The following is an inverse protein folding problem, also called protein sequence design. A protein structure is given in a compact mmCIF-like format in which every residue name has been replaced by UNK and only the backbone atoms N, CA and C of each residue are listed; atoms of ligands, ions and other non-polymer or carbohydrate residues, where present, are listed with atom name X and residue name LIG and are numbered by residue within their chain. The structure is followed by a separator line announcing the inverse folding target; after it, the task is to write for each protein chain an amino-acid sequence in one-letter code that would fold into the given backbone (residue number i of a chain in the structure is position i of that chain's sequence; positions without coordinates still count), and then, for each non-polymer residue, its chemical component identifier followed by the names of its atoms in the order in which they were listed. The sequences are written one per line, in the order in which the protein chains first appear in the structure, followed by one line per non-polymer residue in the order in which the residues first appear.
data_IF_079545381510
#
_entry.id   IF_079545381510
#
_cell.length_a   1.000
_cell.length_b   1.000
_cell.length_c   1.000
_cell.angle_alpha   90.00
_cell.angle_beta   90.00
_cell.angle_gamma   90.00
#
_symmetry.space_group_name_H-M   'P 1'
#
loop_
_entity.id
_entity.type
_entity.pdbx_description
1 polymer ?
#
# COMPACT_ATOMS: atom_id res chain seq x y z
N UNK A 1 37.72 24.62 -4.56
CA UNK A 1 36.06 24.10 -3.13
C UNK A 1 34.94 25.33 -3.91
N UNK A 2 34.23 24.27 -5.11
CA UNK A 2 33.59 25.26 -5.70
C UNK A 2 32.09 25.24 -4.78
N UNK A 3 31.53 26.04 -4.48
CA UNK A 3 30.44 25.94 -3.50
C UNK A 3 29.34 26.07 -4.60
N UNK A 4 28.89 24.96 -4.73
CA UNK A 4 27.45 24.57 -5.26
C UNK A 4 26.60 25.57 -4.83
N UNK A 5 26.03 26.53 -5.51
CA UNK A 5 24.88 27.30 -4.84
C UNK A 5 24.25 26.15 -4.94
N UNK A 6 23.52 26.14 -3.65
CA UNK A 6 22.07 26.29 -3.41
C UNK A 6 20.78 26.89 -4.13
N UNK A 7 20.54 26.08 -5.04
CA UNK A 7 19.33 26.69 -5.96
C UNK A 7 18.37 26.44 -4.71
N UNK A 8 17.46 27.64 -4.85
CA UNK A 8 15.74 27.53 -3.59
C UNK A 8 15.37 26.68 -4.19
N UNK A 9 15.66 25.25 -3.87
CA UNK A 9 14.35 24.26 -4.17
C UNK A 9 12.98 24.80 -3.38
N UNK A 10 12.37 24.71 -4.53
CA UNK A 10 11.08 24.75 -3.65
C UNK A 10 9.89 23.59 -4.05
N UNK A 11 9.45 22.79 -3.20
CA UNK A 11 8.62 21.82 -3.22
C UNK A 11 7.48 22.39 -4.28
N UNK A 12 6.64 23.72 -4.37
CA UNK A 12 5.61 23.90 -5.27
C UNK A 12 5.90 23.91 -7.33
N UNK A 13 7.70 23.69 -7.24
CA UNK A 13 8.20 23.81 -8.65
C UNK A 13 7.72 22.57 -9.19
N UNK A 14 7.74 20.82 -8.26
CA UNK A 14 7.83 20.28 -8.61
C UNK A 14 6.30 20.13 -9.23
N UNK A 15 5.13 21.07 -9.11
CA UNK A 15 3.71 20.60 -9.67
C UNK A 15 3.16 21.34 -10.76
N UNK A 16 4.35 22.30 -11.19
CA UNK A 16 4.61 22.00 -12.42
C UNK A 16 4.43 21.46 -13.71
N UNK A 17 3.64 21.87 -14.62
CA UNK A 17 3.46 21.12 -16.29
C UNK A 17 5.00 20.87 -16.42
N UNK A 18 5.33 18.94 -16.56
CA UNK A 18 6.70 18.83 -17.05
C UNK A 18 7.69 18.71 -16.02
N UNK A 19 7.18 18.82 -14.95
CA UNK A 19 8.41 18.88 -13.95
C UNK A 19 9.05 17.55 -13.82
N UNK A 20 8.13 16.18 -14.20
CA UNK A 20 8.57 14.94 -13.99
C UNK A 20 9.46 14.69 -14.66
N UNK A 21 9.57 15.13 -15.81
CA UNK A 21 10.20 14.90 -17.11
C UNK A 21 10.35 13.63 -17.56
N UNK A 22 11.53 12.68 -18.06
CA UNK A 22 11.32 11.83 -18.37
C UNK A 22 12.01 10.57 -17.68
N UNK A 23 12.18 11.05 -16.57
CA UNK A 23 12.52 10.17 -15.51
C UNK A 23 11.98 9.27 -14.52
N UNK A 24 11.77 8.12 -14.05
CA UNK A 24 11.25 7.39 -12.89
C UNK A 24 11.66 7.64 -11.63
N UNK A 25 12.85 7.87 -11.24
CA UNK A 25 13.59 8.41 -10.09
C UNK A 25 14.14 9.92 -9.78
N UNK A 26 13.62 10.85 -9.26
CA UNK A 26 13.85 12.26 -8.87
C UNK A 26 14.27 11.89 -7.49
N UNK A 27 15.86 12.36 -7.10
CA UNK A 27 16.67 12.41 -6.28
C UNK A 27 17.19 14.27 -5.85
N UNK A 28 15.93 14.70 -5.87
CA UNK A 28 16.43 16.60 -5.11
C UNK A 28 17.36 16.59 -3.96
N UNK A 29 17.23 15.43 -3.09
CA UNK A 29 17.83 15.37 -1.43
C UNK A 29 19.66 15.02 -1.88
N UNK A 30 19.61 14.23 -2.74
CA UNK A 30 21.14 14.15 -2.98
C UNK A 30 21.45 12.38 -2.01
N UNK A 31 20.18 12.01 -1.66
CA UNK A 31 20.67 10.76 -0.83
C UNK A 31 21.32 9.34 -1.44
N UNK A 32 20.90 9.37 -3.26
CA UNK A 32 21.06 8.22 -3.73
C UNK A 32 22.70 8.56 -4.42
N UNK A 33 23.96 7.42 -4.80
CA UNK A 33 24.64 7.86 -5.43
C UNK A 33 24.25 8.00 -7.32
N UNK A 34 25.24 8.07 -7.88
CA UNK A 34 24.68 7.95 -9.26
C UNK A 34 24.44 6.50 -9.81
N UNK A 35 25.35 5.52 -9.76
CA UNK A 35 24.89 4.35 -9.75
C UNK A 35 23.59 3.74 -9.04
N UNK A 36 23.31 4.17 -8.36
CA UNK A 36 21.74 3.78 -7.06
C UNK A 36 20.09 4.39 -8.04
N UNK A 37 20.63 5.56 -8.53
CA UNK A 37 20.06 6.19 -9.15
C UNK A 37 19.71 5.31 -10.77
N UNK A 38 20.59 4.95 -11.38
CA UNK A 38 20.35 4.82 -12.76
C UNK A 38 20.16 3.07 -12.33
N UNK A 39 20.19 2.20 -11.76
CA UNK A 39 20.07 0.74 -11.12
C UNK A 39 18.29 0.89 -10.91
N UNK A 40 18.02 1.75 -10.21
CA UNK A 40 16.74 2.24 -9.78
C UNK A 40 15.86 2.37 -11.18
N UNK A 41 16.88 3.60 -11.70
CA UNK A 41 15.78 3.27 -12.95
C UNK A 41 15.55 2.54 -13.92
N UNK A 42 16.39 1.53 -14.01
CA UNK A 42 16.87 0.62 -15.26
C UNK A 42 15.38 -0.37 -14.11
N UNK A 43 15.40 -0.44 -13.44
CA UNK A 43 14.41 -1.69 -12.73
C UNK A 43 13.08 -1.30 -12.93
N UNK A 44 12.59 0.23 -12.57
CA UNK A 44 11.15 0.64 -12.66
C UNK A 44 11.15 0.68 -14.20
N UNK A 45 12.11 1.95 -15.08
CA UNK A 45 11.62 1.26 -16.54
C UNK A 45 11.24 -0.29 -16.82
N UNK A 46 12.22 -1.20 -16.49
CA UNK A 46 11.46 -2.64 -16.61
C UNK A 46 10.66 -3.07 -16.51
N UNK A 47 10.00 -2.70 -16.00
CA UNK A 47 8.17 -2.87 -14.81
C UNK A 47 7.20 -1.90 -15.32
N UNK A 48 8.23 -0.75 -16.04
CA UNK A 48 6.94 -0.25 -17.12
C UNK A 48 6.46 -0.79 -18.56
N UNK A 49 7.64 -1.32 -18.90
CA UNK A 49 8.26 -1.72 -20.44
C UNK A 49 7.32 -3.01 -20.37
N UNK A 50 7.47 -4.00 -19.07
CA UNK A 50 6.67 -5.77 -18.75
C UNK A 50 4.88 -5.20 -18.88
N UNK A 51 5.09 -4.42 -17.57
CA UNK A 51 3.39 -4.24 -17.00
C UNK A 51 2.70 -3.07 -17.46
N UNK A 52 3.27 -2.05 -18.33
CA UNK A 52 2.54 -0.93 -18.28
C UNK A 52 2.47 0.02 -16.80
N UNK A 53 2.48 -0.63 -15.43
CA UNK A 53 2.54 -0.14 -14.55
C UNK A 53 3.76 0.96 -14.19
N UNK A 54 3.44 2.07 -14.25
CA UNK A 54 4.65 3.38 -13.86
C UNK A 54 4.63 3.11 -11.79
N UNK A 55 5.88 3.62 -11.39
CA UNK A 55 6.49 3.69 -10.59
C UNK A 55 7.13 5.09 -10.62
N UNK A 56 6.90 5.65 -10.19
CA UNK A 56 7.57 7.09 -9.95
C UNK A 56 8.38 6.93 -8.64
N UNK A 57 9.57 7.26 -8.29
CA UNK A 57 10.64 7.33 -7.17
C UNK A 57 10.64 8.81 -6.88
N UNK A 58 10.03 10.25 -6.12
CA UNK A 58 10.36 11.10 -5.42
C UNK A 58 11.26 11.76 -4.49
N UNK A 59 12.30 11.76 -4.37
CA UNK A 59 12.92 12.39 -2.91
C UNK A 59 13.06 13.95 -2.63
N UNK A 60 12.72 13.81 -2.09
CA UNK A 60 12.63 15.44 -1.23
C UNK A 60 13.50 16.05 -0.08
N UNK A 61 14.12 17.30 -0.14
CA UNK A 61 14.77 17.27 1.21
C UNK A 61 13.40 17.78 2.21
N UNK A 62 12.67 18.52 1.94
CA UNK A 62 11.71 19.04 2.73
C UNK A 62 10.50 19.28 1.85
N UNK A 63 9.23 18.69 2.97
CA UNK A 63 7.84 19.19 2.46
C UNK A 63 7.34 20.66 2.45
N UNK A 64 8.55 21.40 3.39
CA UNK A 64 7.74 23.07 3.45
C UNK A 64 6.63 22.76 4.19
N UNK A 65 6.43 22.24 5.19
CA UNK A 65 4.78 22.22 6.19
C UNK A 65 3.90 21.72 4.92
N UNK A 66 3.94 21.35 3.96
CA UNK A 66 2.50 20.56 3.14
C UNK A 66 2.81 18.93 3.88
N UNK A 67 1.06 18.45 3.59
CA UNK A 67 0.95 17.30 3.94
C UNK A 67 1.73 16.51 3.13
N UNK A 68 2.03 15.34 3.52
CA UNK A 68 2.83 14.01 2.48
C UNK A 68 1.85 13.46 1.39
N UNK A 69 0.40 13.39 2.64
CA UNK A 69 0.09 12.38 1.50
C UNK A 69 -0.78 13.25 -0.07
N UNK A 70 -1.52 14.58 0.82
CA UNK A 70 -2.24 15.68 -0.17
C UNK A 70 -0.95 16.21 -1.34
N UNK A 71 0.50 16.24 -0.97
CA UNK A 71 1.49 16.77 -1.31
C UNK A 71 1.86 15.48 -3.34
N UNK A 72 1.31 14.43 -2.02
CA UNK A 72 1.85 13.30 -3.12
C UNK A 72 0.94 13.25 -4.09
N UNK A 73 -0.28 12.71 -3.82
CA UNK A 73 -1.37 12.69 -4.88
C UNK A 73 -1.79 13.86 -6.20
N UNK A 74 -1.20 14.88 -5.50
CA UNK A 74 -1.45 16.36 -6.15
C UNK A 74 -0.02 16.14 -7.55
N UNK A 75 1.23 15.71 -6.57
CA UNK A 75 2.68 15.38 -7.39
C UNK A 75 1.93 14.37 -8.70
N UNK A 76 1.31 13.02 -7.86
CA UNK A 76 1.22 12.10 -9.40
C UNK A 76 0.18 12.74 -9.75
N UNK A 77 -0.40 14.10 -9.77
CA UNK A 77 -1.88 13.71 -10.86
C UNK A 77 -1.20 14.98 -11.41
N UNK A 78 -0.47 15.77 -11.34
CA UNK A 78 0.53 17.14 -12.19
C UNK A 78 1.61 16.01 -12.84
N UNK A 79 2.28 15.30 -12.56
CA UNK A 79 2.97 14.82 -13.43
C UNK A 79 2.52 13.61 -14.28
N UNK A 80 0.59 13.43 -13.98
CA UNK A 80 0.59 12.67 -14.89
C UNK A 80 0.85 10.32 -14.60
N UNK A 81 1.66 10.72 -13.54
CA UNK A 81 2.23 9.06 -13.48
C UNK A 81 1.45 8.11 -13.37
N UNK A 82 1.25 7.01 -14.86
CA UNK A 82 0.56 5.93 -14.97
C UNK A 82 -0.46 6.56 -16.38
N UNK A 83 -1.07 5.77 -17.06
CA UNK A 83 -1.71 5.47 -18.20
C UNK A 83 -3.16 6.49 -18.54
N UNK A 84 -3.37 7.51 -18.75
CA UNK A 84 -4.22 7.93 -18.92
C UNK A 84 -5.48 6.86 -18.58
N UNK A 85 -5.44 5.81 -19.62
CA UNK A 85 -6.86 5.25 -20.06
C UNK A 85 -6.81 4.28 -18.33
N UNK A 86 -5.60 4.03 -17.95
CA UNK A 86 -5.84 3.19 -16.90
C UNK A 86 -5.68 3.57 -15.79
N UNK A 87 -4.94 4.61 -15.63
CA UNK A 87 -4.72 5.11 -14.00
C UNK A 87 -3.68 4.15 -13.31
N UNK A 88 -2.80 3.25 -14.09
CA UNK A 88 -1.79 2.44 -13.28
C UNK A 88 -0.65 3.00 -12.83
N UNK A 89 -0.85 3.73 -11.98
CA UNK A 89 0.74 4.80 -11.50
C UNK A 89 0.29 4.54 -9.75
N UNK A 90 2.23 4.63 -9.66
CA UNK A 90 2.37 4.75 -8.23
C UNK A 90 3.16 5.89 -7.78
N UNK A 91 3.39 6.53 -7.03
CA UNK A 91 4.19 7.82 -6.57
C UNK A 91 4.76 7.50 -5.20
N UNK A 92 6.08 6.83 -4.92
CA UNK A 92 6.84 6.76 -3.71
C UNK A 92 7.45 8.13 -3.43
N UNK A 93 7.21 9.01 -2.59
CA UNK A 93 7.36 10.38 -1.88
C UNK A 93 8.25 9.94 -0.81
N UNK A 94 9.31 10.57 -0.74
CA UNK A 94 10.37 10.46 0.46
C UNK A 94 10.69 12.05 1.00
N UNK A 95 10.43 12.00 1.91
CA UNK A 95 10.89 13.89 2.75
C UNK A 95 12.16 13.37 3.86
N UNK A 96 13.54 13.72 3.34
CA UNK A 96 14.29 13.20 4.24
C UNK A 96 14.45 14.04 5.58
N UNK A 97 14.35 15.28 5.48
CA UNK A 97 14.37 16.04 6.37
C UNK A 97 12.94 15.99 7.25
N UNK A 98 11.82 15.70 6.90
CA UNK A 98 10.57 15.58 7.48
C UNK A 98 10.51 14.34 8.29
N UNK A 99 11.17 13.40 7.53
CA UNK A 99 11.07 11.59 7.85
C UNK A 99 9.98 11.25 7.83
N UNK A 100 9.18 11.62 6.61
CA UNK A 100 8.14 11.30 5.78
C UNK A 100 8.10 10.18 4.91
N UNK A 101 7.06 9.70 4.59
CA UNK A 101 6.94 9.00 3.16
C UNK A 101 5.29 8.79 2.99
N UNK A 102 5.10 8.91 1.56
CA UNK A 102 4.05 8.40 1.43
C UNK A 102 4.02 7.28 0.27
N UNK A 103 3.22 6.37 -0.30
CA UNK A 103 2.61 6.17 -1.65
C UNK A 103 1.45 6.17 -1.93
N UNK A 104 1.36 6.88 -2.74
CA UNK A 104 0.49 7.25 -3.49
C UNK A 104 -0.61 6.32 -4.88
N UNK A 105 -1.20 5.75 -5.02
CA UNK A 105 -1.83 4.70 -5.76
C UNK A 105 -2.66 5.33 -6.92
N UNK A 106 -2.58 4.99 -8.11
CA UNK A 106 -3.53 5.33 -9.05
C UNK A 106 -4.98 4.70 -9.26
N UNK A 107 -6.19 5.36 -9.31
CA UNK A 107 -7.43 4.26 -9.03
C UNK A 107 -7.32 3.02 -9.75
N UNK A 108 -6.68 2.52 -10.66
CA UNK A 108 -6.25 1.36 -11.60
C UNK A 108 -5.75 0.59 -10.70
N UNK A 109 -4.84 0.42 -10.15
CA UNK A 109 -4.20 -0.14 -8.97
C UNK A 109 -4.64 -0.03 -7.78
N UNK A 110 -5.37 0.19 -6.69
CA UNK A 110 -6.36 0.02 -5.95
C UNK A 110 -7.09 -1.00 -5.58
N UNK A 111 -7.53 -1.47 -6.82
CA UNK A 111 -7.87 -3.19 -6.32
C UNK A 111 -6.27 -3.92 -5.93
N UNK A 112 -5.01 -4.33 -6.53
CA UNK A 112 -4.04 -4.97 -6.09
C UNK A 112 -3.44 -4.42 -5.03
N UNK A 113 -3.07 -3.22 -4.72
CA UNK A 113 -2.73 -2.09 -4.01
C UNK A 113 -3.18 -1.64 -3.03
N UNK A 114 -4.50 -1.79 -1.92
CA UNK A 114 -4.86 -1.31 -1.24
C UNK A 114 -4.41 -0.53 -0.05
N UNK A 115 -4.78 0.80 0.65
CA UNK A 115 -3.95 1.05 1.17
C UNK A 115 -3.53 0.75 2.66
N UNK A 116 -4.36 -0.38 3.24
CA UNK A 116 -3.90 -1.45 4.23
C UNK A 116 -2.36 -2.30 3.19
N UNK A 117 -2.14 -2.60 2.36
CA UNK A 117 -0.75 -3.20 1.27
C UNK A 117 -0.01 -1.99 1.68
N UNK A 118 -0.57 -0.72 1.40
CA UNK A 118 0.51 0.28 0.93
C UNK A 118 1.37 0.51 2.70
N UNK A 119 0.28 0.37 3.35
CA UNK A 119 0.85 0.67 4.48
C UNK A 119 1.80 -0.33 5.20
N UNK A 120 1.26 -1.75 4.92
CA UNK A 120 2.57 -2.77 5.53
C UNK A 120 4.32 -3.10 4.80
N UNK A 121 3.84 -2.50 2.91
CA UNK A 121 5.26 -2.22 2.64
C UNK A 121 5.99 -1.19 3.70
N UNK A 122 5.23 -0.25 3.54
CA UNK A 122 6.14 1.07 4.25
C UNK A 122 6.51 0.59 6.08
N UNK A 123 5.23 -0.36 6.52
CA UNK A 123 5.97 -0.41 8.13
C UNK A 123 7.21 -1.61 8.19
N UNK A 124 6.83 -2.98 7.24
CA UNK A 124 7.58 -4.37 7.43
C UNK A 124 8.74 -3.81 6.50
N UNK A 125 8.87 -3.45 5.43
CA UNK A 125 9.99 -3.19 4.18
C UNK A 125 10.70 -1.83 4.06
N UNK A 126 10.34 -0.66 3.98
CA UNK A 126 10.72 0.59 3.74
C UNK A 126 11.30 1.10 5.53
N UNK A 127 10.40 1.16 5.88
CA UNK A 127 10.39 1.85 7.76
C UNK A 127 11.96 1.50 8.54
N UNK A 128 12.01 0.34 8.28
CA UNK A 128 12.83 -0.45 9.11
C UNK A 128 14.09 0.11 8.12
N UNK A 129 14.59 -0.11 6.98
CA UNK A 129 16.02 0.57 6.28
C UNK A 129 15.95 2.09 7.19
N UNK A 130 15.04 2.91 6.51
CA UNK A 130 15.29 3.75 6.80
C UNK A 130 16.21 4.35 8.36
N UNK A 131 15.28 3.64 9.37
CA UNK A 131 15.75 3.83 10.60
C UNK A 131 17.23 3.55 10.55
N UNK A 132 17.46 2.64 9.65
CA UNK A 132 19.16 2.02 9.81
C UNK A 132 19.79 2.94 9.01
N UNK A 133 19.23 4.38 8.35
CA UNK A 133 19.91 5.03 7.50
C UNK A 133 20.08 4.56 6.06
N UNK A 134 19.66 3.42 5.71
CA UNK A 134 20.22 2.53 4.49
C UNK A 134 19.21 2.46 3.59
N UNK A 135 18.77 4.71 3.13
CA UNK A 135 17.44 4.67 2.31
C UNK A 135 17.64 4.15 0.87
N UNK A 136 18.77 3.86 0.02
CA UNK A 136 18.69 3.04 -1.04
C UNK A 136 18.25 2.00 -0.70
N UNK A 137 18.40 0.60 0.20
CA UNK A 137 17.97 -0.46 0.30
C UNK A 137 16.88 -0.34 0.48
N UNK A 138 15.82 0.37 1.15
CA UNK A 138 14.68 0.36 1.50
C UNK A 138 13.73 1.02 0.12
N UNK A 139 14.37 1.56 -0.07
CA UNK A 139 13.80 2.30 -1.56
C UNK A 139 13.68 1.15 -3.00
N UNK A 140 14.93 0.22 -2.46
CA UNK A 140 15.23 -0.53 -3.60
C UNK A 140 13.72 -1.97 -2.94
N UNK A 141 13.99 -2.08 -1.98
CA UNK A 141 13.65 -3.41 -1.77
C UNK A 141 11.75 -2.92 -1.44
N UNK A 142 11.36 -1.38 -1.50
CA UNK A 142 10.08 -1.09 -1.26
C UNK A 142 9.71 -1.29 -2.37
N UNK A 143 10.22 -0.74 -3.69
CA UNK A 143 10.08 -0.56 -5.36
C UNK A 143 9.88 -2.01 -5.39
N UNK A 144 10.38 -3.09 -4.96
CA UNK A 144 10.42 -4.61 -5.42
C UNK A 144 8.84 -4.66 -4.95
N UNK A 145 8.96 -4.72 -3.51
CA UNK A 145 7.40 -5.14 -2.67
C UNK A 145 6.07 -4.54 -3.43
N UNK A 146 5.94 -3.58 -4.07
CA UNK A 146 5.24 -2.60 -4.83
C UNK A 146 4.92 -3.63 -6.43
N UNK A 147 6.23 -3.56 -7.14
CA UNK A 147 6.36 -4.20 -8.07
C UNK A 147 5.51 -5.54 -8.05
N UNK A 148 5.49 -6.46 -7.38
CA UNK A 148 4.82 -7.69 -6.94
C UNK A 148 3.51 -7.96 -6.61
N UNK A 149 3.33 -6.61 -5.50
CA UNK A 149 1.91 -6.64 -5.41
C UNK A 149 1.19 -5.60 -6.62
N UNK A 150 1.47 -4.95 -7.43
CA UNK A 150 0.92 -4.51 -8.55
C UNK A 150 0.56 -5.72 -9.82
N UNK A 151 1.41 -6.91 -9.60
CA UNK A 151 0.95 -8.17 -10.13
C UNK A 151 0.31 -9.10 -9.67
N UNK A 152 -0.35 -8.55 -8.73
CA UNK A 152 -0.95 -10.19 -7.46
C UNK A 152 -0.50 -10.77 -6.89
N UNK A 153 1.19 -10.50 -7.14
CA UNK A 153 2.04 -11.67 -6.64
C UNK A 153 2.56 -11.64 -5.14
N UNK A 154 2.36 -10.30 -4.46
CA UNK A 154 2.80 -9.65 -3.15
C UNK A 154 1.98 -10.29 -2.17
N UNK A 155 2.61 -11.46 -1.70
CA UNK A 155 2.35 -12.33 -0.20
C UNK A 155 2.80 -11.81 1.04
N UNK A 156 1.97 -11.25 1.88
CA UNK A 156 2.89 -10.31 2.93
C UNK A 156 2.38 -11.70 3.78
N UNK A 157 3.90 -12.68 4.09
CA UNK A 157 3.48 -13.73 5.53
C UNK A 157 2.82 -12.73 6.31
N UNK A 158 1.38 -13.15 6.48
CA UNK A 158 0.89 -12.77 7.93
C UNK A 158 1.50 -13.19 9.11
N UNK A 159 2.38 -12.13 9.82
CA UNK A 159 2.63 -12.70 10.87
C UNK A 159 1.36 -12.63 11.60
N UNK A 160 1.32 -14.35 11.69
CA UNK A 160 -0.08 -14.85 12.90
C UNK A 160 0.23 -13.84 14.02
N UNK A 161 0.30 -12.94 14.21
CA UNK A 161 0.26 -11.94 15.86
C UNK A 161 -0.54 -13.82 16.48
N UNK A 162 0.22 -14.03 17.50
CA UNK A 162 0.22 -15.15 18.42
C UNK A 162 -0.90 -14.40 19.46
N UNK A 163 -1.81 -13.98 19.33
CA UNK A 163 -2.80 -14.17 20.16
C UNK A 163 -3.26 -15.07 20.32
N UNK A 164 -2.72 -15.99 20.93
CA UNK A 164 -2.92 -17.20 21.21
C UNK A 164 -2.61 -16.44 23.06
N UNK A 165 -4.01 -16.36 23.67
CA UNK A 165 -4.18 -15.84 24.64
C UNK A 165 -2.90 -16.95 25.82
N UNK A 166 -2.25 -16.21 26.89
CA UNK A 166 -1.03 -16.79 27.10
C UNK A 166 -1.93 -17.63 28.08
N UNK A 167 -1.51 -19.39 28.06
CA UNK A 167 -1.93 -20.42 28.97
C UNK A 167 -2.38 -19.46 30.38
N UNK A 168 -1.68 -18.70 30.91
CA UNK A 168 -2.02 -18.01 32.15
C UNK A 168 -2.88 -17.18 32.13
N UNK A 169 -3.36 -16.40 31.18
CA UNK A 169 -4.63 -15.40 30.66
C UNK A 169 -5.81 -15.96 30.69
N UNK A 170 -5.65 -17.28 29.88
CA UNK A 170 -6.65 -18.15 29.71
C UNK A 170 -7.18 -18.97 31.12
N UNK A 171 -6.00 -19.24 31.88
CA UNK A 171 -5.95 -19.37 33.62
C UNK A 171 -6.92 -18.75 34.27
N UNK A 172 -6.72 -17.41 34.04
CA UNK A 172 -7.12 -16.50 34.72
C UNK A 172 -8.29 -15.76 34.42
N UNK A 173 -8.83 -16.19 33.17
CA UNK A 173 -10.56 -16.07 33.09
C UNK A 173 -11.26 -17.43 33.60
N UNK A 174 -10.50 -17.99 33.24
CA UNK A 174 -11.11 -19.66 33.66
C UNK A 174 -11.50 -19.21 35.50
N UNK A 175 -10.73 -19.31 35.67
CA UNK A 175 -10.53 -19.06 37.57
C UNK A 175 -11.58 -18.12 37.83
N UNK A 176 -11.49 -16.65 36.85
CA UNK A 176 -12.89 -15.81 37.29
C UNK A 176 -13.80 -16.18 37.06
N UNK A 177 -14.30 -16.93 36.24
CA UNK A 177 -15.43 -17.64 35.72
C UNK A 177 -16.06 -18.62 36.67
N UNK A 178 -14.93 -19.16 37.11
CA UNK A 178 -15.31 -19.82 38.51
C UNK A 178 -15.96 -19.24 39.75
N UNK A 179 -14.88 -18.40 39.97
CA UNK A 179 -15.28 -17.38 41.22
C UNK A 179 -16.83 -16.73 41.05
N UNK A 180 -16.96 -15.93 39.93
CA UNK A 180 -18.42 -15.58 39.87
C UNK A 180 -19.64 -16.39 39.92
N UNK A 181 -19.22 -17.56 39.50
CA UNK A 181 -20.08 -19.12 39.39
C UNK A 181 -20.05 -19.51 40.60
N UNK A 182 -19.22 -19.48 41.45
CA UNK A 182 -19.17 -20.05 43.21
C UNK A 182 -20.11 -18.36 43.89
N UNK A 183 -20.03 -16.93 43.37
CA UNK A 183 -20.50 -15.90 44.00
C UNK A 183 -21.59 -16.05 44.03
N UNK A 184 -22.53 -16.54 42.34
CA UNK A 184 -23.91 -16.18 41.97
C UNK A 184 -24.71 -17.44 42.53
N UNK A 185 -23.80 -18.53 42.98
CA UNK A 185 -24.73 -19.55 43.21
C UNK A 185 -25.09 -19.87 44.58
N UNK A 186 -23.98 -19.24 45.44
CA UNK A 186 -24.17 -18.88 46.80
C UNK A 186 -25.30 -17.88 47.39
N UNK A 187 -25.00 -17.03 46.19
CA UNK A 187 -26.12 -16.37 46.55
C UNK A 187 -27.67 -16.12 45.78
N UNK A 188 -27.66 -17.60 45.17
CA UNK A 188 -29.46 -18.47 44.57
C UNK A 188 -29.55 -19.68 46.27
N UNK A 189 -30.09 -18.50 47.50
CA UNK A 189 -31.07 -19.16 48.41
C UNK A 189 -32.85 -18.16 48.03
N UNK A 190 -33.35 -19.66 47.61
CA UNK A 190 -34.79 -18.96 47.78
C UNK A 190 -35.23 -19.89 46.45
N UNK A 191 -36.24 -20.89 46.72
CA UNK A 191 -37.22 -21.54 45.88
C UNK A 191 -37.89 -20.59 44.66
N UNK A 192 -38.63 -21.26 43.93
CA UNK A 192 -39.44 -21.21 42.85
C UNK A 192 -39.43 -22.03 41.67
N UNK A 193 -39.72 -23.45 41.87
CA UNK A 193 -40.47 -24.60 41.04
C UNK A 193 -41.62 -24.39 40.10
N UNK A 194 -41.10 -23.84 38.61
CA UNK A 194 -42.83 -23.09 37.95
C UNK A 194 -42.20 -24.41 36.62
N UNK A 195 -42.76 -25.39 36.74
CA UNK A 195 -43.06 -26.33 35.48
C UNK A 195 -43.82 -26.23 34.77
N UNK A 196 -43.78 -25.58 33.43
CA UNK A 196 -44.92 -25.25 32.46
C UNK A 196 -44.24 -26.43 31.41
N UNK A 197 -44.89 -27.09 31.23
CA UNK A 197 -45.35 -27.74 29.89
C UNK A 197 -45.84 -26.88 29.09
N UNK A 198 -45.33 -27.08 28.05
CA UNK A 198 -45.72 -26.78 26.09
C UNK A 198 -44.99 -26.57 25.22
N UNK A 199 -44.75 -27.37 24.60
CA UNK A 199 -44.71 -27.23 23.16
C UNK A 199 -43.08 -26.88 22.79
N UNK A 200 -42.36 -27.70 22.63
CA UNK A 200 -41.27 -27.49 21.92
C UNK A 200 -41.35 -27.71 20.48
N UNK A 201 -41.45 -26.52 19.37
CA UNK A 201 -41.71 -26.82 18.06
C UNK A 201 -39.97 -27.01 17.74
N UNK A 202 -38.93 -28.06 16.82
CA UNK A 202 -38.08 -27.58 16.29
C UNK A 202 -37.87 -26.43 15.36
N UNK A 203 -37.64 -25.45 15.53
CA UNK A 203 -37.34 -24.40 14.29
C UNK A 203 -36.39 -24.89 13.39
N UNK A 204 -36.96 -25.60 12.05
CA UNK A 204 -36.27 -26.17 10.58
C UNK A 204 -35.72 -25.00 9.84
N UNK A 205 -34.42 -24.38 9.77
CA UNK A 205 -34.05 -23.80 8.84
C UNK A 205 -33.99 -24.20 7.07
N UNK A 206 -34.40 -23.74 6.58
CA UNK A 206 -34.93 -23.85 4.78
C UNK A 206 -33.50 -23.75 4.53
N UNK A 207 -32.65 -24.55 4.06
CA UNK A 207 -31.88 -24.44 2.57
C UNK A 207 -32.56 -24.10 1.80
N UNK A 208 -32.43 -23.17 0.96
CA UNK A 208 -32.93 -23.56 0.05
C UNK A 208 -31.80 -23.15 -1.18
N UNK A 209 -31.28 -23.92 -1.90
CA UNK A 209 -30.11 -23.66 -3.41
C UNK A 209 -30.85 -23.51 -3.78
N UNK A 210 -30.44 -22.26 -5.10
CA UNK A 210 -30.76 -22.29 -6.62
C UNK A 210 -30.04 -21.50 -7.05
N UNK A 211 -28.89 -21.63 -7.87
CA UNK A 211 -29.01 -22.09 -9.31
C UNK A 211 -29.26 -20.56 -10.08
N UNK A 212 -28.47 -20.42 -10.72
CA UNK A 212 -28.04 -19.52 -11.75
C UNK A 212 -26.95 -18.85 -12.31
N UNK A 213 -26.92 -19.83 -13.35
CA UNK A 213 -25.09 -19.27 -14.17
C UNK A 213 -25.27 -18.24 -14.99
N UNK A 214 -24.70 -17.58 -14.87
CA UNK A 214 -24.42 -16.57 -16.54
C UNK A 214 -23.36 -17.20 -16.90
N UNK A 215 -23.09 -17.68 -17.85
CA UNK A 215 -22.02 -17.76 -18.98
C UNK A 215 -22.67 -16.31 -20.04
N UNK A 216 -21.43 -15.66 -20.07
CA UNK A 216 -21.46 -14.66 -21.44
C UNK A 216 -20.20 -15.29 -21.94
N UNK A 217 -20.45 -15.52 -23.14
CA UNK A 217 -19.23 -15.92 -23.68
C UNK A 217 -18.83 -14.78 -25.51
N UNK A 218 -17.61 -14.68 -25.50
CA UNK A 218 -17.63 -13.90 -26.84
C UNK A 218 -16.39 -12.18 -26.40
N UNK A 219 -15.47 -12.80 -26.98
CA UNK A 219 -14.85 -12.19 -28.35
C UNK A 219 -13.23 -11.53 -28.25
N UNK A 220 -12.43 -12.37 -29.12
CA UNK A 220 -10.88 -12.60 -29.14
C UNK A 220 -11.07 -11.02 -29.96
N UNK A 221 -10.02 -10.05 -29.71
CA UNK A 221 -9.29 -9.33 -30.15
C UNK A 221 -7.87 -9.42 -30.23
N UNK A 222 -7.05 -10.37 -30.99
CA UNK A 222 -5.73 -10.22 -31.42
C UNK A 222 -5.22 -8.99 -31.49
N UNK A 223 -3.93 -8.96 -30.82
CA UNK A 223 -3.07 -7.71 -30.70
C UNK A 223 -1.49 -7.98 -31.39
N UNK A 224 -1.33 -7.91 -32.93
CA UNK A 224 0.04 -8.01 -33.57
C UNK A 224 0.75 -6.97 -33.51
N UNK A 225 2.28 -7.38 -32.23
CA UNK A 225 2.86 -7.07 -33.09
C UNK A 225 3.50 -5.87 -33.37
N UNK A 226 4.75 -5.30 -32.43
CA UNK A 226 5.33 -4.20 -33.18
C UNK A 226 6.46 -3.92 -32.26
N UNK A 227 7.55 -4.50 -32.38
CA UNK A 227 9.08 -3.39 -32.94
C UNK A 227 9.11 -2.93 -31.81
N UNK A 228 10.80 -3.79 -31.03
CA UNK A 228 11.51 -3.59 -30.37
C UNK A 228 12.03 -2.06 -30.35
N UNK A 229 11.99 -0.63 -30.16
CA UNK A 229 12.82 0.59 -30.15
C UNK A 229 13.37 0.89 -28.62
N UNK A 230 14.42 0.50 -28.58
CA UNK A 230 16.16 0.94 -27.51
C UNK A 230 15.56 2.24 -27.08
N UNK A 231 14.22 2.48 -26.71
CA UNK A 231 13.87 3.82 -26.03
C UNK A 231 14.29 4.33 -24.50
N UNK A 232 14.47 5.15 -23.96
CA UNK A 232 14.33 5.55 -22.63
C UNK A 232 12.82 5.97 -22.66
N UNK A 233 12.56 5.75 -21.45
CA UNK A 233 10.92 6.16 -20.29
C UNK A 233 10.54 7.30 -21.40
N UNK A 234 9.24 7.26 -22.00
CA UNK A 234 8.71 8.11 -22.66
C UNK A 234 8.42 9.38 -22.16
N UNK A 235 8.21 9.18 -20.99
CA UNK A 235 7.31 10.29 -19.84
C UNK A 235 5.75 9.78 -19.50
N UNK A 236 5.53 10.42 -18.57
CA UNK A 236 3.91 9.97 -17.67
C UNK A 236 2.88 9.73 -18.70
N UNK A 237 2.11 9.06 -19.15
CA UNK A 237 0.94 9.00 -19.94
C UNK A 237 -0.47 9.85 -19.31
N UNK A 238 -0.45 10.59 -17.91
CA UNK A 238 -1.50 11.28 -17.31
C UNK A 238 -2.42 10.65 -16.26
N UNK A 239 -1.92 10.00 -16.12
CA UNK A 239 -3.11 8.97 -14.70
C UNK A 239 -3.58 10.02 -13.65
N UNK A 240 -4.30 9.54 -13.04
CA UNK A 240 -5.39 10.36 -12.08
C UNK A 240 -5.28 8.78 -10.80
N UNK A 241 -5.49 9.90 -9.62
CA UNK A 241 -5.00 9.74 -8.36
C UNK A 241 -6.38 10.05 -7.68
N UNK A 242 -7.03 8.49 -6.90
CA UNK A 242 -8.28 8.74 -5.97
C UNK A 242 -7.71 9.79 -4.37
N UNK A 243 -6.62 9.68 -3.62
CA UNK A 243 -6.47 9.94 -2.70
C UNK A 243 -6.13 8.53 -1.83
N UNK A 244 -6.14 7.44 -2.48
CA UNK A 244 -5.56 6.06 -1.62
C UNK A 244 -4.23 6.42 -1.63
N UNK A 245 -3.73 5.29 -0.59
CA UNK A 245 -2.64 5.29 -0.67
C UNK A 245 -2.38 4.57 0.90
N UNK A 246 -0.50 4.84 1.58
CA UNK A 246 -0.17 5.18 3.02
C UNK A 246 0.53 6.20 2.82
N UNK A 247 0.85 6.60 4.67
CA UNK A 247 1.84 7.40 4.87
C UNK A 247 2.38 7.12 6.10
N UNK A 248 4.09 6.62 6.19
CA UNK A 248 4.56 6.53 7.44
C UNK A 248 5.76 7.39 7.48
N UNK A 249 6.39 7.35 8.76
CA UNK A 249 7.35 7.88 9.40
C UNK A 249 8.64 7.20 9.96
N UNK A 250 9.73 7.84 10.50
CA UNK A 250 11.23 6.81 10.50
C UNK A 250 11.74 7.86 11.71
#
# INVERSE_FOLDING_TARGET
MQGFAQQNFSINDLLQPGAGGKQLVHDYAGILTQDQSQTLEKKLYSFDDSTSNQIAVVIVPSLQGKDVADFNVELGRAWGVGGKEFNNGIVLLISTQDRKLNIATGYGLEGAIPDAMANQIIQQVIVPNFKGNDYYRGIDEGTSALMLAAQGKYHIARERGNSGVSLGTALFIFIFIIIVFIIISKNSGGGGSFMSRRGARPFIWPSSGAGGGWISSGGGGGWSGGGGSSGGFGGFGGGSFGGGGASGSW
#
